data_IF_469938081468
#
_entry.id   IF_469938081468
#
_cell.length_a   1.000
_cell.length_b   1.000
_cell.length_c   1.000
_cell.angle_alpha   90.00
_cell.angle_beta   90.00
_cell.angle_gamma   90.00
#
_symmetry.space_group_name_H-M   'P 1'
#
loop_
_entity.id
_entity.type
_entity.pdbx_description
1 polymer ?
#
# COMPACT_ATOMS: atom_id res chain seq x y z
N UNK A 1 -7.62 -4.39 12.07
CA UNK A 1 -6.76 -4.09 11.90
C UNK A 1 -6.44 -2.45 11.76
N UNK A 2 -5.59 -1.89 11.83
CA UNK A 2 -5.32 -0.58 11.80
C UNK A 2 -4.47 -0.07 10.30
N UNK A 3 -5.07 1.44 9.79
CA UNK A 3 -4.03 1.69 8.29
C UNK A 3 -2.50 1.20 8.38
N UNK A 4 -1.75 1.16 7.55
CA UNK A 4 -0.43 1.06 7.62
C UNK A 4 0.15 2.40 6.83
N UNK A 5 -0.86 3.80 6.96
CA UNK A 5 -0.51 4.94 6.44
C UNK A 5 -1.44 6.01 7.37
N UNK A 6 -0.50 7.01 7.93
CA UNK A 6 -1.03 7.87 8.19
C UNK A 6 -1.72 8.72 6.89
N UNK A 7 -3.35 9.41 6.84
CA UNK A 7 -3.61 10.17 5.90
C UNK A 7 -5.11 11.13 6.01
N UNK A 8 -4.82 12.52 5.40
CA UNK A 8 -5.30 13.53 5.67
C UNK A 8 -6.48 13.04 4.95
N UNK A 9 -7.35 13.61 6.24
CA UNK A 9 -8.47 13.73 6.02
C UNK A 9 -9.12 12.14 6.50
N UNK A 10 -8.14 11.24 7.09
CA UNK A 10 -8.62 10.20 7.37
C UNK A 10 -9.72 10.05 8.61
N UNK A 11 -10.34 8.82 8.09
CA UNK A 11 -11.45 8.80 9.09
C UNK A 11 -11.22 8.06 10.71
N UNK A 12 -10.12 7.94 10.45
CA UNK A 12 -10.37 7.18 12.37
C UNK A 12 -10.95 7.45 13.28
N UNK A 13 -11.14 8.89 13.35
CA UNK A 13 -11.81 9.26 14.55
C UNK A 13 -13.20 9.15 14.51
N UNK A 14 -13.78 8.58 13.28
CA UNK A 14 -15.53 8.61 12.49
C UNK A 14 -15.77 7.03 12.92
N UNK A 15 -14.14 6.41 12.81
CA UNK A 15 -14.52 4.94 12.42
C UNK A 15 -15.96 4.18 12.96
N UNK A 16 -15.80 4.70 14.42
CA UNK A 16 -16.86 3.64 15.44
C UNK A 16 -17.83 3.93 15.27
N UNK A 17 -17.90 5.46 15.01
CA UNK A 17 -19.23 6.10 14.58
C UNK A 17 -19.90 5.45 13.21
N UNK A 18 -19.14 5.40 12.63
CA UNK A 18 -19.39 4.89 11.16
C UNK A 18 -20.17 3.32 11.26
N UNK A 19 -19.38 2.78 11.86
CA UNK A 19 -19.95 1.22 12.24
C UNK A 19 -21.13 1.55 12.84
N UNK A 20 -21.50 2.18 13.52
CA UNK A 20 -22.67 1.88 14.56
C UNK A 20 -23.76 2.35 13.62
N UNK A 21 -23.41 3.13 12.52
CA UNK A 21 -24.48 3.29 11.78
C UNK A 21 -24.63 2.21 10.45
N UNK A 22 -23.72 1.21 10.33
CA UNK A 22 -23.66 0.69 9.44
C UNK A 22 -24.58 0.00 9.20
N UNK A 23 -25.64 -0.28 7.96
CA UNK A 23 -26.53 -1.84 8.20
C UNK A 23 -25.92 -3.34 8.42
N UNK A 24 -26.43 -4.14 9.26
CA UNK A 24 -26.08 -5.38 9.40
C UNK A 24 -25.71 -6.33 8.76
N UNK A 25 -26.31 -6.34 7.64
CA UNK A 25 -26.99 -6.92 6.31
C UNK A 25 -26.26 -6.33 5.31
N UNK A 26 -25.38 -7.02 4.61
CA UNK A 26 -24.91 -5.83 3.83
C UNK A 26 -24.16 -6.98 2.32
N UNK A 27 -24.34 -7.82 0.93
CA UNK A 27 -23.37 -8.29 0.21
C UNK A 27 -22.58 -7.43 -0.38
N UNK A 28 -22.19 -6.13 0.00
CA UNK A 28 -20.79 -5.52 -0.67
C UNK A 28 -20.81 -4.40 0.14
N UNK A 29 -19.15 -3.93 0.16
CA UNK A 29 -18.92 -2.81 0.64
C UNK A 29 -17.75 -2.30 -0.31
N UNK A 30 -18.35 -0.61 -0.40
CA UNK A 30 -17.17 0.07 -1.41
C UNK A 30 -16.90 0.98 -0.65
N UNK A 31 -15.69 1.41 -0.83
CA UNK A 31 -15.50 2.67 0.35
C UNK A 31 -15.08 3.65 -1.05
N UNK A 32 -15.48 4.24 -1.60
CA UNK A 32 -15.37 5.39 -2.88
C UNK A 32 -14.42 6.59 -2.45
N UNK A 33 -14.16 7.05 -1.58
CA UNK A 33 -12.93 7.56 -0.87
C UNK A 33 -12.03 7.22 0.19
N UNK A 34 -11.30 6.24 -0.24
CA UNK A 34 -10.83 5.10 0.60
C UNK A 34 -9.78 6.30 1.90
N UNK A 35 -8.76 6.65 1.19
CA UNK A 35 -7.83 7.47 1.64
C UNK A 35 -6.73 6.30 2.26
N UNK A 36 -6.74 6.56 3.87
CA UNK A 36 -5.83 5.59 4.13
C UNK A 36 -6.52 4.31 4.90
N UNK A 37 -7.37 3.90 4.45
CA UNK A 37 -8.43 2.76 4.08
C UNK A 37 -9.18 2.67 6.25
N UNK A 38 -9.19 3.37 6.60
CA UNK A 38 -9.42 3.70 7.84
C UNK A 38 -10.73 2.76 8.40
N UNK A 39 -11.71 2.82 7.69
CA UNK A 39 -13.15 2.06 7.71
C UNK A 39 -12.88 0.55 7.17
N UNK A 40 -12.44 0.52 5.91
CA UNK A 40 -12.24 -0.91 5.26
C UNK A 40 -11.53 -1.48 6.32
N UNK A 41 -10.11 -1.11 6.50
CA UNK A 41 -9.23 -2.06 6.95
C UNK A 41 -9.60 -2.51 8.90
N UNK A 42 -10.29 -1.99 9.44
CA UNK A 42 -10.48 -1.27 10.69
C UNK A 42 -11.87 -2.53 10.82
N UNK A 43 -12.85 -2.81 9.66
CA UNK A 43 -13.73 -3.92 10.04
C UNK A 43 -13.03 -5.31 10.40
N UNK A 44 -14.00 -5.68 11.08
CA UNK A 44 -14.01 -7.16 11.27
C UNK A 44 -14.10 -7.95 9.32
N UNK A 45 -13.22 -9.14 9.05
CA UNK A 45 -13.35 -9.67 8.29
C UNK A 45 -14.92 -10.14 8.08
N UNK A 46 -15.18 -10.07 6.78
CA UNK A 46 -16.35 -10.28 6.48
C UNK A 46 -16.34 -10.87 5.06
N UNK A 47 -17.68 -11.70 4.75
CA UNK A 47 -17.50 -12.83 3.47
C UNK A 47 -18.56 -12.05 2.40
N UNK A 48 -18.42 -10.52 2.36
CA UNK A 48 -19.19 -9.79 1.34
C UNK A 48 -17.90 -9.10 0.40
N UNK A 49 -18.51 -8.47 -0.83
CA UNK A 49 -17.26 -8.51 -1.85
C UNK A 49 -16.88 -6.82 -0.91
N UNK A 50 -15.88 -6.59 -0.96
CA UNK A 50 -14.67 -5.34 -0.42
C UNK A 50 -14.37 -4.63 -2.08
N UNK A 51 -15.01 -3.35 -1.76
CA UNK A 51 -13.77 -2.54 -2.87
C UNK A 51 -13.70 -1.28 -2.39
N UNK A 52 -12.01 -1.00 -2.54
CA UNK A 52 -11.72 0.37 -2.07
C UNK A 52 -11.13 0.96 -3.38
N UNK A 53 -11.70 1.94 -3.55
CA UNK A 53 -11.74 3.36 -4.30
C UNK A 53 -11.23 4.37 -3.65
N UNK A 54 -10.06 4.95 -4.23
CA UNK A 54 -9.80 6.48 -4.15
C UNK A 54 -9.53 6.96 -6.02
N UNK A 55 -9.61 8.68 -6.09
CA UNK A 55 -9.20 9.33 -6.36
C UNK A 55 -7.44 9.17 -6.88
N UNK A 56 -6.95 9.11 -5.64
CA UNK A 56 -5.70 9.02 -5.52
C UNK A 56 -5.30 7.68 -6.38
N UNK A 57 -4.45 7.58 -7.60
CA UNK A 57 -3.73 6.26 -8.04
C UNK A 57 -2.63 6.11 -7.22
N UNK A 58 -1.61 6.67 -6.60
CA UNK A 58 -0.76 6.05 -5.98
C UNK A 58 -1.14 5.29 -4.61
N UNK A 59 -2.61 5.65 -4.14
CA UNK A 59 -3.07 5.04 -3.08
C UNK A 59 -3.72 3.67 -3.29
N UNK A 60 -4.42 3.66 -4.51
CA UNK A 60 -5.07 2.59 -5.20
C UNK A 60 -3.74 1.60 -5.50
N UNK A 61 -2.52 1.60 -5.82
CA UNK A 61 -1.28 1.25 -6.22
C UNK A 61 -1.02 0.72 -4.66
N UNK A 62 -0.77 1.58 -3.93
CA UNK A 62 0.34 1.46 -2.63
C UNK A 62 -0.45 -0.07 -2.08
N UNK A 63 -1.75 -0.04 -1.84
CA UNK A 63 -2.83 -0.71 -1.02
C UNK A 63 -3.08 -2.46 -2.38
N UNK A 64 -2.98 -2.03 -3.39
CA UNK A 64 -2.64 -3.14 -4.35
C UNK A 64 -1.81 -3.80 -4.13
N UNK A 65 -0.25 -2.85 -4.21
CA UNK A 65 1.11 -3.50 -3.65
C UNK A 65 1.14 -4.70 -2.31
N UNK A 66 0.39 -3.93 -1.50
CA UNK A 66 0.18 -4.36 -0.20
C UNK A 66 -0.42 -5.81 0.05
N UNK A 67 -1.49 -5.90 -1.02
CA UNK A 67 -2.57 -6.88 -1.16
C UNK A 67 -1.64 -7.81 -1.61
N UNK A 68 -0.88 -7.70 -3.05
CA UNK A 68 -0.66 -8.67 -4.26
C UNK A 68 0.55 -8.99 -4.18
N UNK A 69 1.77 -8.23 -3.82
CA UNK A 69 2.86 -8.26 -4.34
C UNK A 69 3.98 -7.83 -2.86
N UNK A 70 3.12 -8.27 -1.84
CA UNK A 70 3.90 -7.70 -0.20
C UNK A 70 5.50 -7.61 -0.12
N UNK A 71 5.92 -9.38 -0.73
CA UNK A 71 7.21 -9.62 -0.56
C UNK A 71 8.23 -8.18 -1.67
N UNK A 72 7.85 -8.18 -2.94
CA UNK A 72 8.48 -7.26 -3.38
C UNK A 72 8.27 -5.82 -2.83
N UNK A 73 7.58 -5.27 -2.27
CA UNK A 73 7.48 -3.98 -1.86
C UNK A 73 8.04 -3.69 -0.41
N UNK A 74 8.36 -5.34 0.24
CA UNK A 74 8.77 -5.27 1.67
C UNK A 74 10.59 -5.25 1.46
N UNK A 75 10.89 -5.67 0.16
CA UNK A 75 12.22 -5.74 -0.59
C UNK A 75 12.80 -4.50 -1.13
N UNK A 76 11.64 -3.44 -1.59
CA UNK A 76 11.98 -2.50 -1.93
C UNK A 76 12.16 -1.36 -0.93
N UNK A 77 11.56 -1.47 -0.07
CA UNK A 77 10.98 -0.93 1.01
C UNK A 77 12.36 -1.12 2.26
N UNK A 78 13.27 -2.07 2.17
CA UNK A 78 14.12 -2.55 3.00
C UNK A 78 15.40 -1.84 2.90
N UNK A 79 15.75 -1.57 1.37
CA UNK A 79 16.83 0.05 1.47
C UNK A 79 17.05 0.91 2.28
N UNK A 80 18.09 1.25 3.61
CA UNK A 80 17.78 2.13 4.03
C UNK A 80 17.64 3.70 3.63
N UNK A 81 16.36 4.25 3.77
CA UNK A 81 16.07 5.31 3.79
C UNK A 81 16.97 6.77 4.08
N UNK A 82 17.53 7.27 3.14
CA UNK A 82 18.46 8.23 3.35
C UNK A 82 17.18 9.52 3.64
N UNK A 83 16.58 9.56 5.23
CA UNK A 83 15.83 10.28 5.27
C UNK A 83 16.36 11.79 4.96
N UNK A 84 15.97 12.51 4.17
CA UNK A 84 16.84 13.98 3.38
C UNK A 84 15.38 14.87 2.58
N UNK A 85 15.89 16.26 2.60
CA UNK A 85 15.18 17.02 1.64
C UNK A 85 15.00 16.40 0.33
N UNK A 86 16.23 16.43 -0.52
CA UNK A 86 16.75 16.01 -1.70
C UNK A 86 16.06 14.96 -2.06
N UNK A 87 15.89 13.95 -1.37
CA UNK A 87 15.60 12.84 -1.36
C UNK A 87 13.88 12.68 -1.85
N UNK A 88 13.28 13.62 -0.88
CA UNK A 88 12.29 13.90 -0.39
C UNK A 88 11.34 14.40 -2.03
N UNK A 89 12.37 15.25 -2.37
CA UNK A 89 12.44 16.24 -3.66
C UNK A 89 12.22 15.70 -5.11
N UNK A 90 13.57 14.01 -4.80
CA UNK A 90 13.50 13.16 -5.77
C UNK A 90 12.67 12.34 -5.89
N UNK A 91 11.72 11.84 -4.86
CA UNK A 91 10.82 11.01 -4.97
C UNK A 91 9.27 11.28 -5.82
N UNK A 92 9.33 12.93 -5.03
CA UNK A 92 7.78 13.21 -5.76
C UNK A 92 8.30 13.41 -7.61
N UNK A 93 9.36 13.59 -8.11
CA UNK A 93 9.60 13.59 -9.31
C UNK A 93 9.11 12.52 -10.10
N UNK A 94 9.98 11.52 -9.31
CA UNK A 94 9.72 10.20 -9.45
C UNK A 94 8.33 9.90 -10.00
N UNK A 95 7.20 10.18 -8.72
CA UNK A 95 5.89 10.00 -8.80
C UNK A 95 5.26 10.38 -10.03
N UNK A 96 5.76 11.43 -10.80
CA UNK A 96 5.39 11.70 -11.89
C UNK A 96 5.73 11.21 -13.50
N UNK A 97 6.88 10.50 -13.73
CA UNK A 97 7.79 10.59 -14.66
C UNK A 97 7.53 9.03 -14.51
N UNK A 98 7.18 7.61 -13.92
CA UNK A 98 7.67 6.66 -14.63
C UNK A 98 7.29 5.48 -14.07
N UNK A 99 6.65 3.73 -14.91
CA UNK A 99 6.13 3.10 -14.04
C UNK A 99 7.25 2.12 -14.44
N UNK A 100 7.02 1.03 -12.88
CA UNK A 100 7.58 -0.03 -12.87
C UNK A 100 7.37 -1.12 -12.41
N UNK A 101 6.88 -1.30 -13.08
CA UNK A 101 5.33 -2.97 -13.13
C UNK A 101 6.31 -4.20 -12.78
N UNK A 102 7.08 -4.55 -13.24
CA UNK A 102 7.97 -5.77 -13.07
C UNK A 102 9.09 -5.36 -12.20
N UNK A 103 9.42 -4.76 -11.22
CA UNK A 103 10.47 -4.84 -10.75
C UNK A 103 9.99 -5.68 -9.15
N UNK A 104 11.00 -5.97 -9.20
CA UNK A 104 11.46 -7.51 -8.22
C UNK A 104 10.49 -8.73 -8.46
N UNK A 105 10.05 -9.08 -10.14
CA UNK A 105 9.27 -10.26 -10.29
C UNK A 105 9.79 -10.93 -10.51
N UNK A 106 11.68 -11.15 -11.03
CA UNK A 106 12.21 -12.18 -11.00
C UNK A 106 12.79 -13.09 -10.29
N UNK A 107 13.05 -11.76 -8.50
CA UNK A 107 13.23 -12.55 -7.80
C UNK A 107 12.20 -13.10 -6.52
N UNK A 108 10.62 -12.70 -7.37
CA UNK A 108 9.40 -13.43 -6.61
C UNK A 108 9.62 -14.58 -7.56
N UNK A 109 9.56 -14.76 -8.41
CA UNK A 109 9.66 -16.43 -9.31
C UNK A 109 10.47 -16.97 -8.83
N UNK A 110 11.59 -16.54 -8.52
CA UNK A 110 13.04 -17.38 -8.00
C UNK A 110 12.59 -18.23 -6.25
N UNK A 111 11.86 -17.16 -5.70
CA UNK A 111 11.31 -17.51 -3.95
C UNK A 111 10.19 -18.82 -4.37
N UNK A 112 9.40 -18.42 -5.37
CA UNK A 112 8.33 -19.60 -5.42
C UNK A 112 8.70 -20.91 -5.80
N UNK A 113 9.49 -20.62 -6.62
CA UNK A 113 10.41 -21.90 -7.51
C UNK A 113 11.00 -22.78 -6.36
N UNK A 114 11.59 -21.86 -5.60
CA UNK A 114 12.72 -22.34 -4.41
C UNK A 114 11.90 -23.11 -3.55
N UNK A 115 11.00 -22.51 -2.82
CA UNK A 115 10.23 -22.98 -1.31
C UNK A 115 8.90 -23.74 -1.62
N UNK A 116 8.54 -23.94 -3.00
CA UNK A 116 7.09 -24.41 -3.37
C UNK A 116 6.98 -25.94 -4.52
N UNK A 117 6.56 -26.84 -4.54
CA UNK A 117 6.45 -27.90 -5.54
C UNK A 117 5.66 -27.37 -6.21
N UNK A 118 5.83 -28.21 -7.07
CA UNK A 118 4.89 -28.21 -8.26
C UNK A 118 3.96 -29.57 -8.11
N UNK A 119 2.43 -29.09 -8.62
CA UNK A 119 2.38 -28.05 -9.78
C UNK A 119 2.02 -26.77 -8.89
N UNK A 120 1.67 -26.40 -7.62
CA UNK A 120 1.97 -24.88 -6.51
C UNK A 120 3.04 -23.97 -7.53
N UNK A 121 4.15 -24.05 -7.51
CA UNK A 121 5.20 -23.54 -7.74
C UNK A 121 4.74 -22.55 -9.11
N UNK A 122 4.15 -23.49 -10.42
CA UNK A 122 3.57 -22.71 -11.84
C UNK A 122 2.37 -22.19 -11.22
N UNK A 123 1.49 -22.40 -10.51
CA UNK A 123 0.15 -21.76 -10.26
C UNK A 123 0.71 -20.15 -9.96
N UNK A 124 1.75 -20.47 -8.72
CA UNK A 124 1.94 -19.16 -8.35
C UNK A 124 2.86 -18.03 -9.22
N UNK A 125 3.71 -18.30 -10.23
CA UNK A 125 4.31 -17.86 -10.70
C UNK A 125 3.46 -17.39 -11.98
N UNK A 126 2.59 -18.26 -12.23
CA UNK A 126 1.31 -17.43 -13.05
C UNK A 126 0.90 -16.28 -12.22
N UNK A 127 0.44 -16.46 -11.27
CA UNK A 127 -0.42 -15.48 -10.85
C UNK A 127 0.40 -14.30 -9.90
N UNK A 128 1.96 -14.22 -9.78
CA UNK A 128 3.00 -13.14 -10.17
C UNK A 128 3.36 -12.19 -11.19
N UNK A 129 3.16 -13.03 -12.14
CA UNK A 129 3.43 -12.54 -13.53
C UNK A 129 2.00 -11.81 -13.97
N UNK A 130 0.85 -12.17 -13.74
CA UNK A 130 -0.01 -11.19 -13.72
C UNK A 130 -0.58 -10.13 -13.09
N UNK A 131 -0.48 -10.35 -11.98
CA UNK A 131 0.11 -9.47 -10.83
C UNK A 131 0.95 -8.33 -11.01
N UNK A 132 2.21 -8.55 -11.43
CA UNK A 132 3.18 -7.23 -11.95
C UNK A 132 2.71 -6.91 -13.20
N UNK A 133 2.18 -7.03 -13.63
CA UNK A 133 1.85 -6.14 -14.86
C UNK A 133 0.44 -4.41 -14.48
N UNK A 134 -0.16 -5.15 -13.20
CA UNK A 134 -1.39 -3.98 -12.37
C UNK A 134 -0.03 -3.00 -11.25
N UNK A 135 0.53 -3.99 -10.22
CA UNK A 135 0.91 -3.13 -9.57
C UNK A 135 2.50 -2.25 -9.62
N UNK A 136 2.85 -1.43 -9.37
CA UNK A 136 3.93 -0.78 -9.68
C UNK A 136 4.14 -0.55 -8.33
N UNK A 137 5.29 -1.48 -7.96
CA UNK A 137 6.34 -1.65 -6.71
C UNK A 137 6.99 -0.49 -6.42
N UNK A 138 7.55 0.15 -7.19
CA UNK A 138 8.91 1.36 -7.09
C UNK A 138 7.74 2.66 -6.64
N UNK A 139 6.80 2.55 -7.54
CA UNK A 139 5.91 3.72 -7.57
C UNK A 139 5.63 3.24 -5.56
N UNK A 140 5.21 2.33 -5.53
CA UNK A 140 4.04 2.10 -4.26
C UNK A 140 5.06 2.38 -2.85
N UNK A 141 6.80 2.14 -3.17
CA UNK A 141 7.61 2.07 -2.17
C UNK A 141 7.76 3.70 -2.17
N UNK A 142 7.90 4.63 -3.16
CA UNK A 142 8.27 5.84 -3.39
C UNK A 142 7.03 7.07 -2.37
N UNK A 143 5.73 6.34 -2.73
CA UNK A 143 4.95 7.17 -2.46
C UNK A 143 4.62 6.34 -0.79
N UNK A 144 4.57 5.56 -0.16
CA UNK A 144 4.47 4.57 1.54
C UNK A 144 5.92 5.85 2.15
N UNK A 145 6.89 6.12 1.23
CA UNK A 145 8.28 7.07 1.74
C UNK A 145 7.91 8.27 1.90
N UNK A 146 7.03 8.80 0.68
CA UNK A 146 6.80 10.48 0.67
C UNK A 146 5.73 10.45 2.32
N UNK A 147 4.70 9.74 1.71
CA UNK A 147 3.94 9.99 3.49
C UNK A 147 4.23 10.07 4.69
N UNK A 148 5.50 9.02 4.31
CA UNK A 148 5.96 9.20 6.01
C UNK A 148 7.44 10.15 6.30
N UNK A 149 7.87 10.93 5.43
CA UNK A 149 8.78 12.46 5.41
C UNK A 149 7.86 13.73 5.29
N UNK A 150 6.64 13.49 4.85
CA UNK A 150 5.81 14.65 4.87
C UNK A 150 5.06 15.00 6.02
N UNK A 151 5.43 16.19 5.80
CA UNK A 151 4.48 17.34 7.51
C UNK A 151 2.98 16.88 7.01
N UNK A 152 2.33 16.12 8.61
CA UNK A 152 1.29 16.04 8.45
C UNK A 152 0.45 14.96 7.57
N UNK A 153 1.65 14.98 6.90
CA UNK A 153 1.59 13.08 5.88
C UNK A 153 0.52 13.85 4.43
N UNK A 154 0.95 15.06 4.18
CA UNK A 154 -0.14 15.99 3.29
C UNK A 154 0.89 15.87 1.68
N UNK A 155 2.21 15.07 2.05
CA UNK A 155 3.01 14.65 0.52
C UNK A 155 3.47 15.75 -0.58
N UNK A 156 3.29 17.35 0.58
CA UNK A 156 3.47 18.41 -0.70
C UNK A 156 4.77 19.32 0.38
N UNK A 157 5.13 19.19 1.21
CA UNK A 157 6.16 19.80 1.94
C UNK A 157 6.72 18.43 2.96
N UNK A 158 8.40 18.77 2.82
CA UNK A 158 9.13 17.61 3.79
C UNK A 158 9.31 18.31 4.95
N UNK A 159 9.16 17.27 5.83
CA UNK A 159 8.83 17.16 7.32
C UNK A 159 9.49 16.35 8.39
N UNK A 160 10.29 16.30 8.97
CA UNK A 160 11.06 15.43 9.86
C UNK A 160 10.36 15.24 10.95
N UNK A 161 9.71 13.77 10.57
CA UNK A 161 9.20 13.86 12.08
C UNK A 161 10.46 12.43 12.26
N UNK A 162 11.06 12.95 13.68
CA UNK A 162 11.61 12.00 14.60
C UNK A 162 11.20 10.89 14.65
N UNK A 163 12.11 9.62 14.11
CA UNK A 163 12.16 8.59 14.16
C UNK A 163 12.00 7.90 15.39
N UNK A 164 10.82 7.96 16.28
CA UNK A 164 10.65 7.41 17.86
C UNK A 164 11.17 5.81 17.64
N UNK A 165 11.70 5.12 17.72
CA UNK A 165 12.11 3.34 17.52
C UNK A 165 11.17 3.04 18.74
N UNK A 166 11.08 3.65 19.75
CA UNK A 166 10.32 2.95 20.67
C UNK A 166 8.38 2.73 20.78
N UNK A 167 8.00 3.80 19.39
CA UNK A 167 6.59 3.26 19.38
C UNK A 167 6.10 2.14 18.14
N UNK A 168 7.13 1.35 17.78
CA UNK A 168 6.42 0.35 17.51
C UNK A 168 6.25 -0.60 17.54
#
# INVERSE_FOLDING_TARGET
>A
MNSIISWVGGKKALRDLIYLRMPKNYDRYIEVFGGGGWVLFGKPPDKCMEVYNDFNSNLANLFYCVKERPMALLRELSFLPLNSRDEFVTLRKFLTMEEFKSEHLAEELEIATHFLKEPEAAEICDILMERAVVGDVKRAAAFYKIIRYSYGSGCTSYGCQPFDIRKT
#
